data_IF_899752990921
#
_entry.id   IF_899752990921
#
_cell.length_a   1.000
_cell.length_b   1.000
_cell.length_c   1.000
_cell.angle_alpha   90.00
_cell.angle_beta   90.00
_cell.angle_gamma   90.00
#
_symmetry.space_group_name_H-M   'P 1'
#
loop_
_entity.id
_entity.type
_entity.pdbx_description
1 polymer ?
#
# COMPACT_ATOMS: atom_id res chain seq x y z
N UNK A 1 -15.21 2.75 13.68
CA UNK A 1 -14.88 1.25 13.16
C UNK A 1 -13.29 1.83 12.02
N UNK A 2 -12.61 0.85 13.04
CA UNK A 2 -10.97 0.98 12.42
C UNK A 2 -11.10 1.07 10.67
N UNK A 3 -10.47 1.72 9.75
CA UNK A 3 -9.98 1.56 8.84
C UNK A 3 -8.82 0.04 8.46
N UNK A 4 -8.95 -0.82 7.71
CA UNK A 4 -8.30 -1.48 7.38
C UNK A 4 -6.82 -1.52 5.98
N UNK A 5 -5.76 -1.44 6.07
CA UNK A 5 -4.61 -1.51 5.57
C UNK A 5 -3.73 -2.42 5.17
N UNK A 6 -3.95 -2.94 4.00
CA UNK A 6 -3.23 -3.93 3.53
C UNK A 6 -1.75 -3.58 3.01
N UNK A 7 -0.61 -3.95 4.31
CA UNK A 7 0.87 -3.34 3.38
C UNK A 7 1.38 -4.73 2.63
N UNK A 8 2.01 -4.44 1.48
CA UNK A 8 2.70 -5.59 0.82
C UNK A 8 4.24 -5.07 0.58
N UNK A 9 4.99 -5.67 1.12
CA UNK A 9 6.44 -5.75 1.04
C UNK A 9 7.53 -6.43 1.41
N UNK A 10 8.18 -6.92 0.52
CA UNK A 10 9.12 -8.10 0.85
C UNK A 10 10.21 -8.03 1.84
N UNK A 11 10.32 -6.94 2.50
CA UNK A 11 11.03 -7.00 3.58
C UNK A 11 10.33 -6.96 4.75
N UNK A 12 10.67 -8.19 5.87
CA UNK A 12 9.99 -8.37 7.38
C UNK A 12 10.12 -7.37 7.91
N UNK A 13 11.18 -6.49 8.50
CA UNK A 13 11.05 -5.50 8.93
C UNK A 13 10.71 -4.27 8.72
N UNK A 14 10.42 -4.03 7.36
CA UNK A 14 9.76 -2.53 6.39
C UNK A 14 7.54 -2.87 6.92
N UNK A 15 7.66 -4.25 7.14
CA UNK A 15 6.40 -4.69 6.73
C UNK A 15 5.97 -4.51 8.73
N UNK A 16 6.95 -5.09 9.44
CA UNK A 16 6.86 -4.36 11.24
C UNK A 16 6.61 -3.41 11.56
N UNK A 17 7.65 -2.71 10.82
CA UNK A 17 7.59 -1.50 11.34
C UNK A 17 5.95 -0.62 11.14
N UNK A 18 5.81 -0.42 9.46
CA UNK A 18 4.34 0.23 8.65
C UNK A 18 3.08 0.00 9.46
N UNK A 19 3.28 -1.74 9.92
CA UNK A 19 1.87 -2.38 10.81
C UNK A 19 1.90 -1.73 12.05
N UNK A 20 3.02 -1.68 12.79
CA UNK A 20 3.25 -0.85 13.97
C UNK A 20 2.88 0.32 14.01
N UNK A 21 3.96 1.26 13.29
CA UNK A 21 3.03 2.68 13.41
C UNK A 21 1.47 3.20 12.80
N UNK A 22 1.39 2.29 12.01
CA UNK A 22 -0.25 2.32 11.72
C UNK A 22 -1.03 1.78 12.46
N UNK A 23 -0.76 0.55 13.44
CA UNK A 23 -1.49 -0.05 14.60
C UNK A 23 -1.41 0.78 15.52
N UNK A 24 -0.98 1.94 16.37
CA UNK A 24 -0.36 2.85 16.64
C UNK A 24 -1.15 4.02 16.75
N UNK A 25 -1.58 4.05 15.76
CA UNK A 25 -2.78 5.34 15.27
C UNK A 25 -3.94 5.09 15.29
N UNK A 26 -4.52 3.55 15.58
CA UNK A 26 -5.97 3.08 15.66
C UNK A 26 -6.45 2.59 14.01
N UNK A 27 -5.35 2.35 13.23
CA UNK A 27 -5.95 1.23 11.83
C UNK A 27 -5.60 -0.31 12.03
N UNK A 28 -6.26 -1.11 11.48
CA UNK A 28 -6.39 -2.43 11.63
C UNK A 28 -5.17 -2.53 10.57
N UNK A 29 -4.49 -4.00 10.22
CA UNK A 29 -3.42 -3.80 9.28
C UNK A 29 -3.47 -5.92 9.25
N UNK A 30 -3.11 -5.66 7.92
CA UNK A 30 -2.82 -6.99 7.09
C UNK A 30 -1.56 -7.13 6.28
N UNK A 31 -0.55 -8.00 6.50
CA UNK A 31 0.59 -7.86 5.84
C UNK A 31 0.36 -9.20 4.66
N UNK A 32 1.30 -8.18 3.70
CA UNK A 32 1.89 -9.85 2.44
C UNK A 32 3.48 -9.49 1.87
N UNK A 33 3.99 -10.44 1.80
CA UNK A 33 5.32 -10.75 1.54
C UNK A 33 5.42 -10.49 -0.02
N UNK A 34 4.04 -11.24 -0.80
CA UNK A 34 4.78 -10.93 -2.16
C UNK A 34 2.70 -10.93 -2.69
N UNK A 35 2.88 -10.57 -4.16
CA UNK A 35 2.22 -10.27 -4.79
C UNK A 35 0.85 -11.65 -4.59
N UNK A 36 1.15 -13.58 -4.53
CA UNK A 36 0.30 -13.84 -4.22
C UNK A 36 -1.05 -13.87 -2.91
N UNK A 37 0.05 -13.54 -1.69
CA UNK A 37 -0.57 -13.41 -0.42
C UNK A 37 -1.06 -12.21 -0.17
N UNK A 38 -0.88 -11.31 -1.26
CA UNK A 38 -1.58 -9.66 -1.09
C UNK A 38 -2.97 -10.06 -2.33
N UNK A 39 -2.83 -10.54 -3.08
CA UNK A 39 -4.12 -10.88 -3.83
C UNK A 39 -4.73 -11.99 -3.16
N UNK A 40 -5.16 -13.39 -2.02
CA UNK A 40 -5.44 -13.75 -1.20
C UNK A 40 -5.94 -12.99 -0.47
N UNK A 41 -5.23 -11.90 0.03
CA UNK A 41 -6.03 -10.46 1.11
C UNK A 41 -6.92 -9.87 0.96
N UNK A 42 -6.61 -9.83 -0.94
CA UNK A 42 -7.93 -8.79 -1.42
C UNK A 42 -9.19 -9.57 -1.15
N UNK A 43 -8.69 -10.77 -2.00
CA UNK A 43 -10.02 -11.82 -2.07
C UNK A 43 -10.84 -12.08 -0.46
N UNK A 44 -10.34 -11.96 0.52
CA UNK A 44 -10.59 -12.20 1.63
C UNK A 44 -11.80 -10.74 2.57
N UNK A 45 -11.26 -10.41 1.63
CA UNK A 45 -11.72 -8.43 2.41
C UNK A 45 -11.20 -7.69 2.00
N UNK A 46 -12.09 -6.71 1.21
CA UNK A 46 -11.33 -5.73 0.78
C UNK A 46 -10.84 -4.50 1.76
N UNK A 47 -9.46 -4.29 1.53
CA UNK A 47 -8.77 -3.18 2.09
C UNK A 47 -9.60 -1.77 2.17
N UNK A 48 -9.28 -0.78 3.05
CA UNK A 48 -9.61 0.76 3.05
C UNK A 48 -8.38 1.47 1.83
N UNK A 49 -7.32 0.65 1.98
CA UNK A 49 -5.59 1.18 1.10
C UNK A 49 -4.97 0.07 0.99
N UNK A 50 -4.56 0.20 0.16
CA UNK A 50 -3.01 -1.22 0.03
C UNK A 50 -1.83 0.04 0.12
N UNK A 51 -0.98 -0.27 0.83
CA UNK A 51 0.51 -0.24 0.84
C UNK A 51 1.27 -0.89 0.05
N UNK A 52 1.91 -0.45 -1.07
CA UNK A 52 2.29 -1.44 -2.03
C UNK A 52 4.21 -1.27 -2.38
N UNK A 53 5.12 -1.70 -1.95
CA UNK A 53 6.39 -1.37 -2.63
C UNK A 53 5.81 -2.04 -3.50
N UNK A 54 7.36 -0.84 -4.99
CA UNK A 54 7.74 -1.15 -6.06
C UNK A 54 7.94 -2.42 -6.58
N UNK A 55 8.92 -2.62 -5.46
CA UNK A 55 9.91 -3.86 -5.89
C UNK A 55 9.69 -4.92 -4.70
N UNK A 56 9.15 -6.15 -5.42
CA UNK A 56 8.87 -7.12 -4.78
C UNK A 56 9.54 -8.56 -4.88
N UNK A 57 10.67 -8.57 -4.46
CA UNK A 57 11.78 -9.40 -5.03
C UNK A 57 11.00 -11.13 -4.47
N UNK A 58 11.50 -12.42 -5.55
CA UNK A 58 10.42 -13.25 -5.15
C UNK A 58 8.80 -13.18 -5.34
N UNK A 59 8.79 -12.34 -5.98
CA UNK A 59 7.24 -12.38 -6.30
C UNK A 59 7.06 -12.74 -7.47
N UNK A 60 6.09 -13.11 -7.50
CA UNK A 60 5.38 -13.15 -9.40
C UNK A 60 4.96 -12.04 -10.39
N UNK A 61 4.51 -11.26 -9.29
CA UNK A 61 4.28 -9.93 -9.77
C UNK A 61 5.54 -9.23 -9.38
N UNK A 62 5.54 -8.03 -10.09
CA UNK A 62 6.31 -6.72 -8.77
C UNK A 62 5.23 -5.77 -8.80
N UNK A 63 5.90 -4.51 -8.00
CA UNK A 63 4.54 -3.66 -7.57
C UNK A 63 3.61 -3.17 -8.14
N UNK A 64 4.60 -2.93 -9.69
CA UNK A 64 3.35 -2.25 -10.62
C UNK A 64 2.50 -2.67 -11.16
N UNK A 65 2.69 -4.53 -11.84
CA UNK A 65 2.21 -4.98 -12.09
C UNK A 65 0.94 -5.93 -11.00
N UNK A 66 1.06 -5.50 -10.05
CA UNK A 66 0.24 -5.71 -8.69
C UNK A 66 -0.54 -5.07 -8.43
N UNK A 67 -0.07 -3.40 -8.64
CA UNK A 67 -0.83 -2.16 -8.86
C UNK A 67 -2.14 -2.45 -9.91
N UNK A 68 -1.56 -2.82 -11.08
CA UNK A 68 -2.34 -3.00 -12.46
C UNK A 68 -3.72 -4.18 -11.85
N UNK A 69 -3.25 -5.01 -11.60
CA UNK A 69 -3.85 -6.40 -11.07
C UNK A 69 -5.14 -6.14 -10.01
N UNK A 70 -4.84 -5.34 -8.81
CA UNK A 70 -5.80 -4.46 -7.85
C UNK A 70 -6.50 -3.85 -8.78
N UNK A 71 -6.31 -2.89 -9.37
CA UNK A 71 -7.32 -1.77 -10.18
C UNK A 71 -8.26 -2.60 -11.15
N UNK A 72 -7.79 -3.83 -11.30
CA UNK A 72 -8.54 -4.71 -11.95
C UNK A 72 -9.66 -4.57 -11.39
N UNK A 73 -9.25 -5.55 -10.26
CA UNK A 73 -10.33 -5.97 -9.28
C UNK A 73 -11.29 -5.42 -8.21
N UNK A 74 -10.98 -4.04 -8.41
CA UNK A 74 -11.54 -2.64 -7.82
C UNK A 74 -11.34 -1.69 -7.96
N UNK A 75 -11.33 -1.14 -8.90
CA UNK A 75 -10.29 0.19 -9.20
C UNK A 75 -10.93 1.90 -7.92
N UNK A 76 -11.60 1.39 -7.07
CA UNK A 76 -11.71 2.22 -5.89
C UNK A 76 -10.90 2.14 -4.84
N UNK A 77 -10.56 1.04 -4.82
CA UNK A 77 -9.07 0.90 -3.37
C UNK A 77 -8.41 2.20 -4.01
N UNK A 78 -7.87 3.15 -2.83
CA UNK A 78 -6.72 3.73 -2.77
C UNK A 78 -5.66 3.07 -2.78
N UNK A 79 -4.46 2.92 -3.64
CA UNK A 79 -3.30 2.45 -2.99
C UNK A 79 -1.99 3.39 -3.41
N UNK A 80 -1.31 3.54 -2.03
CA UNK A 80 -0.15 4.47 -2.12
C UNK A 80 1.06 3.26 -2.15
N UNK A 81 1.86 3.58 -3.15
CA UNK A 81 3.08 3.51 -3.83
C UNK A 81 4.18 3.44 -2.51
N UNK A 82 5.17 2.69 -2.20
CA UNK A 82 6.26 3.04 -1.60
C UNK A 82 7.74 2.68 -2.72
N UNK A 83 8.54 3.61 -2.78
CA UNK A 83 9.59 3.70 -3.61
C UNK A 83 11.00 3.79 -2.92
N UNK A 84 11.76 2.70 -3.81
CA UNK A 84 13.18 3.38 -2.97
C UNK A 84 13.87 4.81 -4.01
N UNK A 85 14.46 5.38 -2.70
CA UNK A 85 14.81 6.91 -3.10
C UNK A 85 15.50 6.20 -4.66
N UNK A 86 15.55 8.02 -5.40
CA UNK A 86 15.60 8.39 -6.49
C UNK A 86 14.63 7.22 -7.55
N UNK A 87 14.04 6.97 -7.17
CA UNK A 87 13.05 6.40 -8.10
C UNK A 87 11.93 6.91 -8.75
N UNK A 88 11.86 7.98 -9.12
CA UNK A 88 11.09 9.02 -9.31
C UNK A 88 9.72 8.59 -10.77
N UNK A 89 10.95 7.81 -11.80
CA UNK A 89 10.10 7.50 -13.21
C UNK A 89 9.63 6.31 -12.54
N UNK A 90 9.62 5.66 -11.64
CA UNK A 90 8.92 4.77 -10.91
C UNK A 90 7.41 5.14 -10.37
N UNK A 91 8.14 6.07 -9.90
CA UNK A 91 6.41 6.47 -8.90
C UNK A 91 5.52 7.30 -9.50
N UNK A 92 6.13 8.15 -11.34
CA UNK A 92 5.20 8.69 -11.61
C UNK A 92 4.48 7.67 -12.80
N UNK A 93 5.18 6.71 -13.33
CA UNK A 93 4.50 5.44 -13.75
C UNK A 93 3.28 4.94 -12.82
N UNK A 94 3.22 4.80 -11.78
CA UNK A 94 2.19 3.89 -10.96
C UNK A 94 1.14 5.23 -10.96
N UNK A 95 1.91 6.62 -10.92
CA UNK A 95 0.42 7.37 -10.53
C UNK A 95 -0.36 7.58 -11.69
N UNK A 96 0.08 6.93 -12.96
CA UNK A 96 -0.45 6.99 -13.81
C UNK A 96 -0.99 5.68 -13.90
N UNK A 97 -0.75 4.89 -13.36
CA UNK A 97 -1.45 3.42 -13.38
C UNK A 97 -2.71 3.66 -12.33
N UNK A 98 -3.13 4.56 -12.14
CA UNK A 98 -3.91 5.05 -11.09
C UNK A 98 -3.77 4.71 -9.50
N UNK A 99 -2.45 4.83 -9.05
CA UNK A 99 -2.04 4.76 -7.90
C UNK A 99 -2.21 6.14 -7.38
N UNK A 100 -3.03 6.23 -6.22
CA UNK A 100 -3.31 7.30 -5.49
C UNK A 100 -2.14 8.39 -5.00
N UNK A 101 -1.13 8.29 -4.49
CA UNK A 101 0.56 8.51 -4.05
C UNK A 101 1.69 7.93 -3.91
N UNK A 102 2.27 8.28 -3.28
CA UNK A 102 3.91 7.21 -3.61
C UNK A 102 4.25 7.97 -2.33
N UNK A 103 5.63 7.39 -1.65
CA UNK A 103 6.57 7.78 -0.66
C UNK A 103 7.41 6.95 -1.07
N UNK A 104 8.44 7.79 -0.46
CA UNK A 104 10.08 7.81 -1.15
C UNK A 104 10.52 6.75 0.01
N UNK A 105 11.44 5.64 0.00
CA UNK A 105 11.77 5.23 1.25
C UNK A 105 13.84 6.10 1.18
N UNK A 106 14.01 6.25 2.76
CA UNK A 106 13.60 6.30 3.60
C UNK A 106 12.57 7.48 4.57
N UNK A 107 11.29 6.60 5.10
CA UNK A 107 10.82 7.99 5.07
C UNK A 107 10.50 7.84 6.82
N UNK A 108 9.94 9.11 7.18
CA UNK A 108 9.32 9.29 8.99
C UNK A 108 8.17 8.53 8.99
N UNK A 109 7.74 8.17 10.32
CA UNK A 109 6.23 8.12 10.62
C UNK A 109 5.14 9.19 10.35
N UNK A 110 5.65 10.17 10.62
CA UNK A 110 4.69 11.52 10.58
C UNK A 110 4.13 11.37 9.03
N UNK A 111 5.36 11.17 8.05
CA UNK A 111 5.08 11.69 6.79
C UNK A 111 3.90 10.51 6.19
N UNK A 112 4.06 9.31 6.53
CA UNK A 112 3.91 7.99 5.79
C UNK A 112 2.19 8.12 6.74
N UNK A 113 2.25 8.84 7.98
CA UNK A 113 0.75 8.77 8.70
C UNK A 113 -0.29 9.79 8.06
N UNK A 114 0.30 10.82 7.45
CA UNK A 114 0.03 12.08 6.76
C UNK A 114 -0.50 11.69 5.66
N UNK A 115 0.40 10.56 4.57
CA UNK A 115 -0.04 10.36 3.25
C UNK A 115 -1.29 9.08 3.53
N UNK A 116 -1.32 8.26 4.13
CA UNK A 116 -2.14 7.35 5.00
C UNK A 116 -3.78 8.35 4.92
N UNK A 117 -3.66 9.15 5.98
CA UNK A 117 -4.63 10.24 6.36
C UNK A 117 -4.84 10.50 5.40
N UNK A 118 -4.58 11.12 3.89
CA UNK A 118 -5.04 11.54 2.94
C UNK A 118 -6.06 10.57 1.91
N UNK A 119 -5.05 9.72 1.87
CA UNK A 119 -5.18 8.49 0.92
C UNK A 119 -6.55 7.66 1.17
N UNK A 120 -7.02 7.32 2.47
CA UNK A 120 -7.55 7.23 3.30
C UNK A 120 -9.48 8.09 3.63
N UNK A 121 -9.17 9.26 3.08
CA UNK A 121 -10.26 10.38 3.40
C UNK A 121 -11.58 10.20 2.72
N UNK A 122 -11.76 9.77 1.78
CA UNK A 122 -12.75 9.45 0.33
C UNK A 122 -13.52 7.98 1.68
N UNK A 123 -12.58 7.09 1.98
CA UNK A 123 -12.71 6.18 2.93
C UNK A 123 -13.92 6.25 4.14
N UNK A 124 -13.40 7.31 4.68
CA UNK A 124 -13.92 7.84 5.74
C UNK A 124 -15.31 8.49 5.66
N UNK A 125 -15.53 9.27 4.48
CA UNK A 125 -16.60 9.96 4.09
C UNK A 125 -17.45 8.91 3.73
N UNK A 126 -17.31 7.91 3.33
CA UNK A 126 -18.52 6.66 2.83
C UNK A 126 -19.13 6.04 3.98
N UNK A 127 -19.06 6.38 5.27
CA UNK A 127 -19.92 6.10 5.96
C UNK A 127 -20.78 7.14 6.28
#
# INVERSE_FOLDING_TARGET
>A
MALDILVVDDEEDIRDLVAGVLDDEGYQTRTAAHADEALEALAARRPSLVLLDVWLQGSRLDGLELLDEIKKRDPSIPVLMISGHGNIDTAVAAIRKGATDFIEKPFEADRLLHLVARATETERLRR
#
